data_IF_572915769733
#
_entry.id   IF_572915769733
#
_cell.length_a   1.000
_cell.length_b   1.000
_cell.length_c   1.000
_cell.angle_alpha   90.00
_cell.angle_beta   90.00
_cell.angle_gamma   90.00
#
_symmetry.space_group_name_H-M   'P 1'
#
loop_
_entity.id
_entity.type
_entity.pdbx_description
1 polymer ?
#
# COMPACT_ATOMS: atom_id res chain seq x y z
N UNK A 1 1.20 41.18 -7.50
CA UNK A 1 0.24 41.25 -6.83
C UNK A 1 0.31 41.61 -5.46
N UNK A 2 0.61 42.43 -4.46
CA UNK A 2 0.80 42.77 -3.39
C UNK A 2 0.14 41.48 -2.22
N UNK A 3 0.68 40.73 -1.61
CA UNK A 3 0.05 39.97 -0.76
C UNK A 3 -0.64 40.70 0.13
N UNK A 4 -2.01 40.20 0.49
CA UNK A 4 -2.62 40.52 1.48
C UNK A 4 -2.33 40.32 2.88
N UNK A 5 -2.42 41.01 3.47
CA UNK A 5 -1.96 41.48 5.18
C UNK A 5 -3.05 40.70 6.12
N UNK A 6 -2.70 40.45 6.93
CA UNK A 6 -3.91 40.00 8.13
C UNK A 6 -4.79 40.84 8.85
N UNK A 7 -4.15 42.31 8.39
CA UNK A 7 -4.32 43.39 9.21
C UNK A 7 -5.87 44.32 7.57
N UNK A 8 -4.96 43.83 6.79
CA UNK A 8 -5.37 44.32 5.50
C UNK A 8 -7.15 43.20 5.09
N UNK A 9 -6.96 41.67 5.62
CA UNK A 9 -7.76 40.96 5.45
C UNK A 9 -8.80 41.35 6.33
N UNK A 10 -8.63 41.57 7.67
CA UNK A 10 -9.64 41.62 8.99
C UNK A 10 -10.49 43.29 8.55
N UNK A 11 -9.61 44.07 8.32
CA UNK A 11 -9.97 45.38 7.59
C UNK A 11 -10.85 45.38 6.32
N UNK A 12 -10.63 44.72 5.43
CA UNK A 12 -12.18 44.58 4.64
C UNK A 12 -13.12 43.43 4.72
N UNK A 13 -12.91 42.67 5.33
CA UNK A 13 -13.94 41.81 5.63
C UNK A 13 -15.13 42.79 6.63
N UNK A 14 -14.45 43.34 7.63
CA UNK A 14 -15.29 43.96 8.55
C UNK A 14 -15.99 45.70 8.09
N UNK A 15 -15.44 45.86 6.58
CA UNK A 15 -16.00 46.93 5.64
C UNK A 15 -17.05 46.45 5.23
N UNK A 16 -16.77 45.10 4.50
CA UNK A 16 -17.51 44.52 3.64
C UNK A 16 -19.16 44.34 4.35
N UNK A 17 -18.89 43.94 5.65
CA UNK A 17 -20.04 43.48 6.74
C UNK A 17 -20.12 45.16 7.11
N UNK A 18 -20.12 45.80 7.14
CA UNK A 18 -20.33 47.50 7.26
C UNK A 18 -20.59 47.51 8.64
N UNK A 19 -19.61 46.89 9.21
CA UNK A 19 -19.39 47.60 10.99
C UNK A 19 -18.38 48.22 11.14
N UNK A 20 -18.68 49.12 12.10
CA UNK A 20 -17.60 49.47 12.88
C UNK A 20 -16.65 48.94 13.69
N UNK A 21 -15.64 49.71 13.69
CA UNK A 21 -14.36 49.19 14.68
C UNK A 21 -15.26 49.22 16.52
N UNK A 22 -16.03 49.86 16.85
CA UNK A 22 -17.05 49.89 17.97
C UNK A 22 -17.87 48.46 18.20
N UNK A 23 -18.74 48.34 17.12
CA UNK A 23 -19.36 47.46 17.33
C UNK A 23 -18.95 46.19 16.58
N UNK A 24 -17.77 45.72 15.84
CA UNK A 24 -16.92 44.17 16.12
C UNK A 24 -16.75 44.14 17.61
N UNK A 25 -15.86 45.05 18.28
CA UNK A 25 -15.49 45.54 19.41
C UNK A 25 -16.41 45.04 20.64
N UNK A 26 -17.40 45.57 20.31
CA UNK A 26 -18.43 45.00 21.27
C UNK A 26 -19.20 43.84 20.88
N UNK A 27 -19.63 42.90 19.42
CA UNK A 27 -19.93 41.85 19.45
C UNK A 27 -18.69 40.46 19.76
N UNK A 28 -17.32 40.83 19.66
CA UNK A 28 -16.39 40.20 19.85
C UNK A 28 -15.94 40.14 21.74
N UNK A 29 -16.37 41.07 22.09
CA UNK A 29 -16.08 41.31 23.95
C UNK A 29 -14.70 41.60 23.99
N UNK A 30 -13.68 42.06 23.17
CA UNK A 30 -12.37 42.85 23.32
C UNK A 30 -12.97 44.32 23.03
N UNK A 31 -11.49 44.89 23.59
CA UNK A 31 -11.13 46.30 23.60
C UNK A 31 -10.97 46.37 22.22
N UNK A 32 -11.88 47.94 21.73
CA UNK A 32 -11.41 48.00 20.46
C UNK A 32 -10.61 48.88 20.13
N UNK A 33 -9.47 49.25 21.17
CA UNK A 33 -8.02 49.51 20.92
C UNK A 33 -7.17 48.25 20.05
N UNK A 34 -7.63 46.81 20.36
CA UNK A 34 -6.95 46.14 20.25
C UNK A 34 -7.21 45.30 18.72
N UNK A 35 -8.74 45.56 18.44
CA UNK A 35 -9.00 45.44 16.70
C UNK A 35 -8.20 46.25 16.12
N UNK A 36 -7.96 48.00 16.68
CA UNK A 36 -7.59 48.96 15.62
C UNK A 36 -5.80 48.77 15.50
N UNK A 37 -5.43 47.96 16.31
CA UNK A 37 -4.09 48.21 16.44
C UNK A 37 -3.74 46.78 15.77
N UNK A 38 -4.69 46.01 15.36
CA UNK A 38 -4.27 45.15 14.95
C UNK A 38 -4.42 45.12 12.98
N UNK A 39 -5.82 46.02 12.56
CA UNK A 39 -5.79 46.76 11.30
C UNK A 39 -5.00 47.22 10.84
N UNK A 40 -4.16 47.96 11.96
CA UNK A 40 -3.26 49.40 11.42
C UNK A 40 -1.58 48.48 12.25
N UNK A 41 -1.70 46.98 12.01
CA UNK A 41 -0.07 46.18 11.72
C UNK A 41 0.38 47.19 13.09
N UNK A 42 -0.21 47.44 14.28
CA UNK A 42 0.84 48.17 15.40
C UNK A 42 0.87 46.93 16.36
N UNK A 43 0.26 45.90 16.23
CA UNK A 43 0.22 44.34 16.98
C UNK A 43 0.67 43.53 16.32
N UNK A 44 2.73 43.18 16.29
CA UNK A 44 3.59 42.49 15.43
C UNK A 44 3.15 41.02 15.57
N UNK A 45 2.37 40.26 16.25
CA UNK A 45 1.79 39.39 17.30
C UNK A 45 0.65 38.96 17.48
N UNK A 46 -0.51 39.25 16.83
CA UNK A 46 -1.47 39.39 17.63
C UNK A 46 -1.84 37.34 18.29
N UNK A 47 -2.52 37.49 19.16
CA UNK A 47 -2.90 36.67 19.85
C UNK A 47 -4.23 35.21 18.88
N UNK A 48 -3.56 34.57 18.58
CA UNK A 48 -4.50 33.91 17.56
C UNK A 48 -5.89 33.96 18.16
N UNK A 49 -6.30 32.79 18.92
CA UNK A 49 -7.86 32.73 19.75
C UNK A 49 -8.33 34.36 19.40
N UNK A 50 -7.90 35.52 19.67
CA UNK A 50 -8.47 36.92 19.47
C UNK A 50 -8.52 36.51 17.76
N UNK A 51 -7.90 36.72 17.31
CA UNK A 51 -7.92 36.57 15.39
C UNK A 51 -9.01 35.69 15.00
N UNK A 52 -9.06 34.38 15.30
CA UNK A 52 -10.13 33.39 15.27
C UNK A 52 -11.22 33.57 15.49
N UNK A 53 -11.53 34.44 17.08
CA UNK A 53 -13.00 35.14 17.06
C UNK A 53 -13.28 36.51 16.01
N UNK A 54 -12.09 37.35 15.86
CA UNK A 54 -12.70 38.48 15.65
C UNK A 54 -13.17 37.56 13.71
N UNK A 55 -12.02 36.51 13.32
CA UNK A 55 -12.50 36.48 12.12
C UNK A 55 -13.62 35.44 11.47
N UNK A 56 -14.29 34.07 12.56
CA UNK A 56 -15.58 34.22 12.63
C UNK A 56 -16.60 34.75 12.81
N UNK A 57 -16.21 36.10 13.43
CA UNK A 57 -18.01 37.09 13.47
C UNK A 57 -18.04 37.92 12.60
N UNK A 58 -16.62 37.68 11.29
CA UNK A 58 -16.43 38.66 10.39
C UNK A 58 -16.71 37.93 9.02
N UNK A 59 -17.11 36.15 9.54
CA UNK A 59 -17.31 35.45 8.42
C UNK A 59 -16.29 34.90 7.59
N UNK A 60 -14.74 35.26 8.21
CA UNK A 60 -13.77 34.86 7.12
C UNK A 60 -13.23 33.44 7.16
N UNK A 61 -13.01 32.24 5.89
CA UNK A 61 -12.92 31.28 5.65
C UNK A 61 -11.46 31.26 6.55
N UNK A 62 -11.59 29.73 7.41
CA UNK A 62 -10.31 29.25 8.68
C UNK A 62 -9.18 29.59 7.41
N UNK A 63 -9.07 28.51 6.19
CA UNK A 63 -7.64 29.11 5.32
C UNK A 63 -7.55 30.10 5.00
N UNK A 64 -8.39 31.00 4.50
CA UNK A 64 -7.82 33.02 4.37
C UNK A 64 -7.27 33.16 5.84
N UNK A 65 -7.65 33.55 6.56
CA UNK A 65 -7.00 33.78 7.78
C UNK A 65 -5.82 33.73 8.42
N UNK A 66 -5.94 32.37 8.70
CA UNK A 66 -4.69 31.56 8.87
C UNK A 66 -3.43 31.12 7.99
N UNK A 67 -3.93 31.94 6.47
CA UNK A 67 -2.58 31.76 5.83
C UNK A 67 -1.62 33.21 6.18
N UNK A 68 -3.11 34.35 6.27
CA UNK A 68 -2.39 35.56 6.80
C UNK A 68 -1.38 35.66 8.06
N UNK A 69 -2.02 35.17 8.73
CA UNK A 69 -1.40 34.88 10.50
C UNK A 69 0.17 34.33 11.07
N UNK A 70 -0.12 32.86 9.70
CA UNK A 70 1.22 31.98 9.93
C UNK A 70 2.76 33.27 9.19
N UNK A 71 2.27 34.36 8.33
CA UNK A 71 2.73 35.05 8.32
C UNK A 71 3.54 36.20 9.15
N UNK A 72 2.75 36.49 10.16
CA UNK A 72 3.07 37.41 11.77
C UNK A 72 3.13 36.73 12.69
N UNK A 73 3.17 35.44 12.06
CA UNK A 73 3.68 34.11 13.82
C UNK A 73 4.89 33.40 13.26
N UNK A 74 5.76 33.53 14.69
CA UNK A 74 7.30 32.82 14.00
C UNK A 74 7.42 32.15 15.73
N UNK A 75 6.59 31.96 16.55
CA UNK A 75 6.93 31.02 17.19
C UNK A 75 6.44 29.51 17.32
N UNK A 76 7.36 28.53 17.41
CA UNK A 76 7.02 27.20 17.13
C UNK A 76 6.16 26.55 18.08
N UNK A 77 6.03 26.91 18.85
CA UNK A 77 5.03 26.59 20.20
C UNK A 77 3.85 27.21 19.69
N UNK A 78 3.21 28.20 18.87
CA UNK A 78 2.22 28.75 18.71
C UNK A 78 1.50 28.31 17.69
N UNK A 79 2.56 27.85 16.33
CA UNK A 79 1.87 26.96 14.95
C UNK A 79 1.64 25.78 15.83
N UNK A 80 2.56 25.47 16.53
CA UNK A 80 2.49 23.62 16.85
C UNK A 80 0.88 23.56 17.64
N UNK A 81 0.27 24.57 18.61
CA UNK A 81 -1.08 24.36 19.30
C UNK A 81 -1.99 24.72 17.65
N UNK A 82 -1.50 25.91 16.95
CA UNK A 82 -2.48 26.04 15.62
C UNK A 82 -2.31 24.31 14.62
N UNK A 83 -1.44 24.10 14.94
CA UNK A 83 -1.64 22.46 14.10
C UNK A 83 -2.35 21.25 14.32
N UNK A 84 -2.34 20.80 15.92
CA UNK A 84 -3.15 20.56 16.68
C UNK A 84 -4.17 20.59 16.56
N UNK A 85 -4.91 21.85 16.58
CA UNK A 85 -6.20 22.80 16.64
C UNK A 85 -6.58 22.31 15.59
N UNK A 86 -5.66 22.27 14.23
CA UNK A 86 -6.23 22.10 12.75
C UNK A 86 -6.68 20.47 12.20
N UNK A 87 -5.55 20.00 13.19
CA UNK A 87 -5.81 17.97 13.06
C UNK A 87 -7.01 17.75 13.46
N UNK A 88 -7.42 18.40 15.10
CA UNK A 88 -8.50 17.64 15.68
C UNK A 88 -9.67 18.56 15.07
N UNK A 89 -9.70 19.53 14.31
CA UNK A 89 -11.09 20.09 13.61
C UNK A 89 -11.29 19.43 12.35
N UNK A 90 -10.12 18.84 12.15
CA UNK A 90 -10.45 17.83 10.49
C UNK A 90 -10.36 18.83 9.66
N UNK A 91 -9.51 19.85 9.75
CA UNK A 91 -9.20 20.73 8.79
C UNK A 91 -8.70 20.19 7.38
N UNK A 92 -8.17 21.24 6.01
CA UNK A 92 -8.21 20.80 4.64
C UNK A 92 -6.50 20.29 4.68
N UNK A 93 -6.50 19.04 4.38
CA UNK A 93 -5.29 18.81 4.36
C UNK A 93 -4.51 19.55 3.86
N UNK A 94 -4.71 20.78 2.68
CA UNK A 94 -3.85 21.89 2.46
C UNK A 94 -3.32 22.57 3.62
N UNK A 95 -4.33 23.20 4.45
CA UNK A 95 -4.02 24.36 5.42
C UNK A 95 -3.03 23.57 6.38
N UNK A 96 -3.08 21.93 6.59
CA UNK A 96 -2.50 21.42 7.85
C UNK A 96 -0.99 21.36 7.37
N UNK A 97 -0.86 21.21 5.84
CA UNK A 97 0.32 21.09 5.61
C UNK A 97 1.31 22.23 5.74
N UNK A 98 0.24 23.12 5.02
CA UNK A 98 1.04 24.55 5.16
C UNK A 98 0.99 25.15 6.39
N UNK A 99 0.54 24.92 7.70
CA UNK A 99 0.76 24.92 8.96
C UNK A 99 2.12 24.21 9.15
N UNK A 100 2.05 22.89 9.10
CA UNK A 100 3.11 21.96 9.12
C UNK A 100 4.42 22.45 9.01
N UNK A 101 4.44 23.02 7.24
CA UNK A 101 5.25 23.43 6.58
C UNK A 101 5.94 24.63 7.37
N UNK A 102 5.08 25.76 7.85
CA UNK A 102 5.74 27.04 8.36
C UNK A 102 6.21 26.61 9.79
N UNK A 103 5.39 25.89 10.71
CA UNK A 103 6.34 25.11 11.73
C UNK A 103 7.94 24.73 11.71
N UNK A 104 8.26 23.98 10.46
CA UNK A 104 9.33 23.77 10.46
C UNK A 104 10.32 24.37 10.15
N UNK A 105 9.57 25.53 9.36
CA UNK A 105 10.47 26.65 8.98
C UNK A 105 10.85 27.69 9.96
N UNK A 106 10.58 27.59 10.93
CA UNK A 106 11.00 28.31 12.41
C UNK A 106 12.01 28.05 12.53
N UNK A 107 13.00 29.35 13.03
CA UNK A 107 14.88 29.39 13.00
C UNK A 107 15.14 29.60 13.82
N UNK A 108 14.47 29.72 15.02
CA UNK A 108 14.36 29.79 16.45
C UNK A 108 14.45 28.38 17.35
N UNK A 109 14.50 27.38 16.38
CA UNK A 109 14.17 25.74 17.40
C UNK A 109 15.62 25.08 16.22
N UNK A 110 15.82 24.03 16.77
CA UNK A 110 16.33 23.03 16.44
C UNK A 110 15.43 22.48 15.38
N UNK A 111 16.37 22.04 14.15
CA UNK A 111 15.43 21.33 13.25
C UNK A 111 15.03 19.95 13.02
N UNK A 112 16.27 19.72 14.04
CA UNK A 112 15.95 17.98 14.58
C UNK A 112 14.72 17.78 15.08
N UNK A 113 14.68 19.03 16.36
CA UNK A 113 13.55 18.44 17.40
C UNK A 113 12.31 18.97 16.49
N UNK A 114 11.84 19.76 16.11
CA UNK A 114 10.93 20.26 15.27
C UNK A 114 10.45 18.77 14.40
N UNK A 115 10.87 18.43 13.77
CA UNK A 115 11.29 17.19 12.87
C UNK A 115 10.54 15.96 13.52
N UNK A 116 11.23 16.02 15.16
CA UNK A 116 11.52 14.47 15.77
C UNK A 116 9.73 14.61 16.06
N UNK A 117 9.11 15.97 17.26
CA UNK A 117 8.22 16.62 16.75
C UNK A 117 7.01 16.14 15.73
N UNK A 118 7.09 16.78 15.11
CA UNK A 118 6.35 16.25 13.74
C UNK A 118 5.86 14.77 12.96
N UNK A 119 7.02 14.21 13.32
CA UNK A 119 7.20 12.74 13.19
C UNK A 119 6.28 12.29 13.96
N UNK A 120 6.42 12.30 15.38
CA UNK A 120 5.59 11.50 16.41
C UNK A 120 4.29 11.68 16.99
N UNK A 121 4.12 12.83 16.52
CA UNK A 121 2.52 13.15 16.07
C UNK A 121 1.56 12.51 15.11
N UNK A 122 2.85 12.59 13.60
CA UNK A 122 2.04 12.07 12.58
C UNK A 122 2.23 10.60 12.52
N UNK A 123 3.02 10.26 13.88
CA UNK A 123 2.61 8.58 13.76
C UNK A 123 1.37 8.01 14.73
N UNK A 124 0.73 9.34 15.37
CA UNK A 124 -0.38 8.91 16.18
C UNK A 124 -1.91 9.46 15.29
N UNK A 125 -1.48 9.25 14.42
CA UNK A 125 -2.89 10.09 13.65
C UNK A 125 -3.89 8.24 13.32
N UNK A 126 -4.90 8.88 12.82
CA UNK A 126 -6.04 7.92 12.41
C UNK A 126 -5.79 7.73 11.06
N UNK A 127 -5.93 9.30 10.32
CA UNK A 127 -6.06 9.66 8.79
C UNK A 127 -4.50 9.02 8.23
N UNK A 128 -5.00 8.40 7.44
CA UNK A 128 -3.82 7.43 6.51
C UNK A 128 -3.16 8.21 5.71
N UNK A 129 -4.23 9.50 4.63
CA UNK A 129 -4.08 10.30 3.89
C UNK A 129 -3.13 11.31 3.92
N UNK A 130 -3.99 12.08 5.05
CA UNK A 130 -2.91 13.37 6.29
C UNK A 130 -1.47 12.27 7.06
N UNK A 131 -1.37 11.30 7.50
CA UNK A 131 -0.38 10.77 7.68
C UNK A 131 0.41 10.33 6.31
N UNK A 132 0.09 10.56 5.48
CA UNK A 132 1.12 10.55 3.88
C UNK A 132 1.82 11.39 3.88
N UNK A 133 0.43 12.74 3.77
CA UNK A 133 0.94 14.01 3.30
C UNK A 133 2.49 14.20 4.42
N UNK A 134 1.81 13.97 5.76
CA UNK A 134 3.13 14.62 6.62
C UNK A 134 4.16 14.17 6.61
N UNK A 135 4.31 12.32 6.53
CA UNK A 135 5.34 11.67 6.38
C UNK A 135 6.49 12.33 4.77
N UNK A 136 5.74 12.53 3.84
CA UNK A 136 6.09 13.29 2.54
C UNK A 136 6.79 15.01 2.81
N UNK A 137 6.11 15.40 3.64
CA UNK A 137 6.61 16.94 4.09
C UNK A 137 8.29 16.67 4.95
N UNK A 138 7.85 15.77 5.87
CA UNK A 138 9.14 15.51 6.62
C UNK A 138 10.05 15.33 5.72
N UNK A 139 10.23 14.15 4.83
CA UNK A 139 11.34 13.49 4.13
C UNK A 139 11.67 14.34 3.18
N UNK A 140 10.77 15.37 2.83
CA UNK A 140 11.24 16.58 2.27
C UNK A 140 12.21 17.55 2.70
N UNK A 141 11.58 17.86 4.25
CA UNK A 141 12.71 19.07 4.90
C UNK A 141 13.85 18.23 5.07
N UNK A 142 13.59 16.48 5.65
CA UNK A 142 14.73 16.25 6.05
C UNK A 142 15.66 16.22 5.34
N UNK A 143 15.71 16.08 3.87
CA UNK A 143 16.47 16.15 2.85
C UNK A 143 17.32 17.41 3.05
N UNK A 144 16.80 18.50 2.78
CA UNK A 144 17.13 19.80 2.63
C UNK A 144 17.62 20.28 4.03
N UNK A 145 17.86 20.17 4.95
CA UNK A 145 18.44 20.25 6.24
C UNK A 145 19.50 19.19 6.66
N UNK A 146 19.60 17.80 5.95
CA UNK A 146 20.77 16.41 6.48
C UNK A 146 20.20 15.79 7.59
N UNK A 147 18.87 15.90 7.37
CA UNK A 147 18.57 15.02 8.88
C UNK A 147 18.25 13.98 8.53
N UNK A 148 19.38 12.70 8.32
CA UNK A 148 19.56 11.54 7.71
C UNK A 148 18.11 10.45 8.46
N UNK A 149 17.84 10.65 9.50
CA UNK A 149 17.42 9.67 10.51
C UNK A 149 15.53 9.99 10.21
N UNK A 150 15.36 10.79 10.18
CA UNK A 150 14.30 11.26 9.45
C UNK A 150 13.64 11.10 7.89
N UNK A 151 14.80 10.72 7.13
CA UNK A 151 14.54 10.66 6.15
C UNK A 151 14.45 9.11 5.97
N UNK A 152 15.50 8.08 6.67
CA UNK A 152 14.75 6.92 6.88
C UNK A 152 13.88 6.79 7.41
N UNK A 153 13.33 7.25 8.59
CA UNK A 153 12.02 6.68 9.61
C UNK A 153 11.13 7.37 7.94
N UNK A 154 10.60 8.12 7.58
CA UNK A 154 9.57 8.92 7.12
C UNK A 154 9.86 7.82 5.49
N UNK A 155 10.45 7.29 4.84
CA UNK A 155 10.79 6.66 3.69
C UNK A 155 10.20 5.23 4.11
N UNK A 156 10.62 4.56 5.73
CA UNK A 156 10.07 3.32 6.18
C UNK A 156 7.92 3.77 6.42
N UNK A 157 7.84 4.53 6.56
CA UNK A 157 6.64 4.90 7.17
C UNK A 157 5.70 4.88 5.79
N UNK A 158 6.34 5.96 4.78
CA UNK A 158 5.73 6.39 3.59
C UNK A 158 5.26 5.18 3.12
N UNK A 159 5.88 3.89 2.77
CA UNK A 159 6.53 2.56 2.26
C UNK A 159 5.15 1.60 2.98
N UNK A 160 5.30 1.58 3.95
CA UNK A 160 3.71 0.72 4.87
C UNK A 160 2.79 1.51 4.21
N UNK A 161 2.68 2.80 4.20
CA UNK A 161 1.31 3.35 3.77
C UNK A 161 1.26 3.08 2.67
N UNK A 162 1.96 3.07 1.59
CA UNK A 162 1.90 3.16 -0.03
C UNK A 162 1.50 1.53 -0.29
N UNK A 163 2.33 0.82 0.47
CA UNK A 163 2.25 -0.48 0.06
C UNK A 163 0.93 -1.48 0.15
N UNK A 164 -0.07 -0.70 0.78
CA UNK A 164 -1.30 -1.62 1.00
C UNK A 164 -2.72 -0.68 0.04
N UNK A 165 -1.92 0.06 -1.24
CA UNK A 165 -2.74 0.01 -2.15
C UNK A 165 -2.07 -0.71 -3.36
N UNK A 166 -3.00 -1.84 -3.74
CA UNK A 166 -2.77 -3.05 -4.67
C UNK A 166 -2.68 -2.34 -5.98
N UNK A 167 -3.21 -1.01 -6.30
CA UNK A 167 -3.23 -0.73 -7.86
C UNK A 167 -1.90 0.00 -8.29
N UNK A 168 -0.61 0.03 -7.08
CA UNK A 168 0.50 0.33 -7.23
C UNK A 168 1.27 -0.28 -6.95
N UNK A 169 1.34 -1.62 -6.47
CA UNK A 169 2.42 -2.69 -6.03
C UNK A 169 3.94 -2.37 -6.72
N UNK A 170 3.80 -3.39 -7.69
CA UNK A 170 5.37 -2.79 -8.88
C UNK A 170 6.22 -1.70 -8.27
N UNK A 171 5.40 0.17 -8.59
CA UNK A 171 5.89 0.91 -8.27
C UNK A 171 6.05 1.69 -6.65
N UNK A 172 5.32 0.70 -6.00
CA UNK A 172 5.40 1.21 -4.42
C UNK A 172 6.94 0.07 -4.30
N UNK A 173 7.37 -1.00 -4.59
CA UNK A 173 7.81 -1.66 -3.90
C UNK A 173 9.48 -1.16 -4.66
N UNK A 174 9.39 -0.72 -6.08
CA UNK A 174 10.78 0.05 -6.60
C UNK A 174 11.27 1.44 -6.07
N UNK A 175 9.95 2.12 -5.17
CA UNK A 175 10.03 3.35 -4.83
C UNK A 175 10.69 2.94 -3.35
N UNK A 176 9.90 1.65 -2.41
CA UNK A 176 10.23 0.91 -1.24
C UNK A 176 11.80 0.77 -0.89
N UNK A 177 12.03 0.21 -1.53
CA UNK A 177 13.83 -0.09 -2.17
C UNK A 177 14.45 0.98 -1.36
N UNK A 178 13.79 2.19 -1.63
CA UNK A 178 15.11 3.27 -1.53
C UNK A 178 15.32 3.56 0.35
N UNK A 179 14.90 2.79 1.13
CA UNK A 179 14.62 2.60 2.25
C UNK A 179 16.40 1.85 2.69
N UNK A 180 16.61 1.44 1.49
CA UNK A 180 17.64 0.53 1.61
C UNK A 180 19.25 1.41 1.56
N UNK A 181 19.04 2.44 1.18
CA UNK A 181 20.03 3.50 1.54
C UNK A 181 20.47 4.10 2.73
N UNK A 182 19.18 3.87 3.68
CA UNK A 182 19.18 4.87 4.95
C UNK A 182 19.35 3.70 5.90
N UNK A 183 19.41 2.32 5.71
CA UNK A 183 18.88 1.08 6.22
C UNK A 183 19.55 1.23 7.74
N UNK A 184 20.79 1.73 7.75
CA UNK A 184 21.79 1.37 9.09
C UNK A 184 21.33 2.58 10.38
N UNK A 185 20.37 3.63 9.61
CA UNK A 185 19.71 4.68 10.80
C UNK A 185 18.62 4.01 11.38
N UNK A 186 18.12 3.21 10.49
CA UNK A 186 17.09 2.51 11.95
C UNK A 186 17.51 1.71 12.90
N UNK A 187 16.20 1.43 13.79
CA UNK A 187 16.73 0.39 14.53
C UNK A 187 16.66 -1.06 14.12
N UNK A 188 17.24 -1.88 14.64
CA UNK A 188 17.46 -3.26 14.98
C UNK A 188 16.19 -3.66 14.69
N UNK A 189 15.15 -3.20 15.27
CA UNK A 189 13.82 -3.86 14.91
C UNK A 189 12.99 -3.20 13.93
N UNK A 190 12.85 -2.11 13.09
CA UNK A 190 12.52 -0.88 12.05
C UNK A 190 13.54 -2.27 11.05
N UNK A 191 14.77 -2.07 11.01
CA UNK A 191 15.59 -2.95 10.07
C UNK A 191 14.83 -4.25 9.96
N UNK A 192 15.13 -4.84 10.30
CA UNK A 192 14.33 -6.17 10.67
C UNK A 192 13.08 -6.13 9.70
N UNK A 193 11.71 -5.44 10.14
CA UNK A 193 10.30 -5.45 9.71
C UNK A 193 10.92 -4.82 8.18
N UNK A 194 11.54 -3.89 7.88
CA UNK A 194 11.98 -3.44 6.42
C UNK A 194 12.10 -4.54 5.82
N UNK A 195 12.88 -5.65 6.30
CA UNK A 195 13.65 -6.76 5.37
C UNK A 195 12.67 -7.71 5.60
N UNK A 196 11.71 -7.86 6.78
CA UNK A 196 10.56 -9.09 6.24
C UNK A 196 9.54 -8.29 5.25
N UNK A 197 8.76 -6.49 5.25
CA UNK A 197 8.30 -6.31 4.37
C UNK A 197 8.44 -5.99 2.64
N UNK A 198 9.57 -6.19 2.39
CA UNK A 198 9.95 -6.10 1.36
C UNK A 198 10.25 -7.81 0.93
N UNK A 199 10.69 -8.54 1.71
CA UNK A 199 11.03 -9.61 0.83
C UNK A 199 9.38 -10.56 1.08
N UNK A 200 8.06 -10.15 1.39
CA UNK A 200 6.55 -10.29 1.06
C UNK A 200 6.62 -9.97 0.40
N UNK A 201 6.39 -8.25 -0.09
CA UNK A 201 6.08 -7.55 -0.85
C UNK A 201 7.27 -7.97 -2.63
N UNK A 202 8.12 -8.40 -2.46
CA UNK A 202 9.28 -9.23 -3.48
C UNK A 202 8.72 -10.69 -3.76
N UNK A 203 7.93 -11.58 -2.95
CA UNK A 203 7.32 -12.75 -2.98
C UNK A 203 6.03 -12.50 -3.96
N UNK A 204 5.19 -11.59 -3.40
CA UNK A 204 4.02 -10.91 -3.95
C UNK A 204 4.21 -11.09 -5.53
N UNK A 205 5.26 -10.34 -5.79
CA UNK A 205 6.21 -9.45 -7.23
C UNK A 205 6.39 -10.99 -8.21
N UNK A 206 6.26 -12.05 -7.26
CA UNK A 206 6.90 -12.78 -7.47
C UNK A 206 8.68 -12.76 -8.19
N UNK A 207 9.20 -12.17 -7.77
CA UNK A 207 10.95 -11.46 -7.62
C UNK A 207 11.47 -12.60 -6.33
N UNK A 208 11.40 -13.69 -6.98
CA UNK A 208 11.49 -14.85 -5.55
C UNK A 208 13.25 -14.57 -4.74
N UNK A 209 14.20 -14.13 -5.68
CA UNK A 209 15.52 -14.09 -5.47
C UNK A 209 15.64 -12.79 -4.99
N UNK A 210 14.97 -11.85 -5.43
CA UNK A 210 14.92 -10.40 -4.09
C UNK A 210 14.15 -10.80 -3.05
N UNK A 211 13.42 -11.67 -2.83
CA UNK A 211 12.58 -12.23 -1.91
C UNK A 211 13.39 -12.92 -0.65
N UNK A 212 14.34 -13.78 -1.09
CA UNK A 212 15.43 -14.78 -0.51
C UNK A 212 16.50 -13.87 0.22
N UNK A 213 16.51 -12.44 -0.89
CA UNK A 213 17.89 -11.97 -0.47
C UNK A 213 17.42 -11.15 0.77
N UNK A 214 16.26 -10.79 0.66
CA UNK A 214 15.72 -9.98 2.32
C UNK A 214 15.41 -10.74 3.17
N UNK A 215 15.38 -12.20 3.06
CA UNK A 215 14.69 -13.54 4.18
C UNK A 215 16.20 -13.16 4.86
N UNK A 216 17.65 -13.43 4.27
CA UNK A 216 18.33 -13.62 4.16
C UNK A 216 19.13 -12.84 5.30
N UNK A 217 19.11 -11.35 4.68
CA UNK A 217 19.52 -10.46 5.37
C UNK A 217 19.04 -10.03 6.92
N UNK A 218 17.37 -10.71 6.93
CA UNK A 218 16.48 -10.76 7.55
C UNK A 218 17.41 -11.73 8.94
N UNK A 219 17.09 -13.36 8.57
CA UNK A 219 18.39 -14.25 9.02
C UNK A 219 19.20 -13.55 10.19
N UNK A 220 20.41 -12.72 9.16
CA UNK A 220 21.33 -12.08 9.60
C UNK A 220 21.31 -11.42 11.02
N UNK A 221 20.54 -10.92 11.19
CA UNK A 221 20.21 -9.72 12.00
C UNK A 221 20.03 -10.78 14.06
N UNK A 222 19.91 -11.71 13.47
CA UNK A 222 20.49 -12.70 14.69
C UNK A 222 19.58 -12.40 15.63
N UNK A 223 18.04 -12.70 15.90
CA UNK A 223 17.19 -13.56 16.96
C UNK A 223 15.94 -14.49 16.70
N UNK A 224 16.45 -15.77 16.77
CA UNK A 224 15.83 -16.61 16.96
C UNK A 224 14.42 -16.33 17.60
N UNK A 225 14.34 -15.42 18.49
CA UNK A 225 13.21 -15.06 19.60
C UNK A 225 12.39 -14.17 18.61
N UNK A 226 12.84 -13.42 17.46
CA UNK A 226 12.08 -12.96 16.79
C UNK A 226 10.88 -13.38 15.76
N UNK A 227 10.01 -13.12 16.06
CA UNK A 227 8.16 -13.40 15.29
C UNK A 227 8.46 -13.80 13.78
N UNK A 228 9.53 -12.79 12.96
CA UNK A 228 9.99 -12.54 11.78
C UNK A 228 10.71 -13.52 11.08
N UNK A 229 11.28 -14.32 12.00
CA UNK A 229 12.49 -15.33 11.88
C UNK A 229 11.70 -16.62 11.26
N UNK A 230 10.35 -17.25 12.04
CA UNK A 230 9.73 -18.38 11.03
C UNK A 230 9.14 -17.61 10.18
N UNK A 231 8.49 -16.59 9.84
CA UNK A 231 8.10 -16.34 8.63
C UNK A 231 8.63 -16.20 7.48
N UNK A 232 10.44 -15.39 8.01
CA UNK A 232 11.52 -15.77 6.85
C UNK A 232 11.72 -17.39 6.03
N UNK A 233 12.03 -17.99 7.13
CA UNK A 233 12.16 -19.56 6.81
C UNK A 233 10.41 -20.13 5.62
N UNK A 234 9.97 -19.33 6.35
CA UNK A 234 8.24 -19.60 5.44
C UNK A 234 8.47 -19.12 3.85
N UNK A 235 8.82 -17.83 4.14
CA UNK A 235 8.74 -17.46 2.30
C UNK A 235 10.19 -17.80 1.49
N UNK A 236 11.19 -18.37 2.37
CA UNK A 236 12.92 -19.35 1.56
C UNK A 236 12.30 -20.17 1.02
N UNK A 237 11.44 -21.42 2.22
CA UNK A 237 10.78 -22.75 1.39
C UNK A 237 10.11 -22.62 -0.17
N UNK A 238 9.30 -22.01 -0.34
CA UNK A 238 8.64 -21.76 -1.51
C UNK A 238 9.30 -20.42 -2.81
N UNK A 239 9.81 -19.75 -2.27
CA UNK A 239 10.90 -18.98 -2.88
C UNK A 239 11.60 -19.70 -3.70
N UNK A 240 12.51 -20.94 -3.13
CA UNK A 240 13.87 -21.64 -3.31
C UNK A 240 12.75 -22.72 -4.31
N UNK A 241 11.45 -23.20 -3.95
CA UNK A 241 10.74 -24.30 -4.96
C UNK A 241 10.65 -23.38 -5.84
N UNK A 242 10.18 -22.29 -6.05
CA UNK A 242 9.82 -22.01 -7.24
C UNK A 242 11.03 -20.89 -8.01
N UNK A 243 12.15 -21.12 -7.93
CA UNK A 243 13.66 -21.31 -8.24
C UNK A 243 13.78 -22.24 -8.72
N UNK A 244 13.15 -23.38 -8.74
CA UNK A 244 13.43 -24.92 -8.45
C UNK A 244 14.96 -24.95 -7.83
N UNK A 245 15.07 -24.76 -6.99
CA UNK A 245 15.90 -25.16 -6.22
C UNK A 245 15.86 -26.15 -5.05
N UNK A 246 15.14 -27.75 -5.46
CA UNK A 246 14.40 -27.89 -4.59
C UNK A 246 14.79 -28.76 -3.17
N UNK A 247 16.08 -28.87 -3.70
CA UNK A 247 17.04 -29.31 -2.14
C UNK A 247 16.95 -27.77 -1.33
N UNK A 248 17.49 -26.89 -1.53
CA UNK A 248 17.56 -26.04 -0.58
C UNK A 248 15.94 -25.33 -0.08
N UNK A 249 14.86 -25.35 -1.18
CA UNK A 249 13.34 -25.74 -0.07
C UNK A 249 13.24 -26.73 0.56
N UNK A 250 13.38 -28.04 0.40
CA UNK A 250 13.81 -29.42 1.39
C UNK A 250 14.38 -28.64 2.89
N UNK A 251 15.42 -28.09 2.74
CA UNK A 251 16.54 -28.02 3.68
C UNK A 251 15.64 -26.69 4.54
N UNK A 252 15.09 -25.97 3.93
CA UNK A 252 14.38 -24.85 4.87
C UNK A 252 12.93 -25.25 5.58
N UNK A 253 12.53 -26.31 4.45
CA UNK A 253 11.59 -27.31 4.80
C UNK A 253 11.40 -27.72 6.70
N UNK A 254 12.73 -28.55 6.59
CA UNK A 254 13.06 -29.65 7.31
C UNK A 254 13.57 -28.11 8.45
N UNK A 255 14.24 -27.18 8.56
CA UNK A 255 14.19 -26.32 9.50
C UNK A 255 13.07 -25.78 9.88
N UNK A 256 11.72 -25.62 8.97
CA UNK A 256 10.98 -25.10 9.76
C UNK A 256 9.84 -26.06 10.41
N UNK A 257 9.84 -27.00 10.11
CA UNK A 257 9.03 -28.41 11.04
C UNK A 257 10.15 -28.91 12.33
N UNK A 258 11.55 -28.64 12.70
CA UNK A 258 12.16 -28.55 13.14
C UNK A 258 11.97 -27.82 14.28
N UNK A 259 10.29 -26.52 14.14
CA UNK A 259 10.10 -25.55 15.49
C UNK A 259 9.74 -26.35 16.20
N UNK A 260 9.61 -25.94 17.44
CA UNK A 260 8.36 -26.40 18.61
C UNK A 260 7.30 -26.29 18.76
N UNK A 261 6.81 -25.50 17.33
CA UNK A 261 5.31 -24.97 17.48
C UNK A 261 4.99 -25.02 15.88
N UNK A 262 5.33 -25.30 15.11
CA UNK A 262 5.00 -25.98 14.04
C UNK A 262 3.99 -26.89 13.74
N UNK A 263 2.74 -26.20 14.16
CA UNK A 263 1.53 -27.56 13.67
C UNK A 263 1.67 -27.90 12.12
N UNK A 264 1.30 -28.71 11.60
CA UNK A 264 1.57 -29.23 10.16
C UNK A 264 0.50 -28.52 9.40
N UNK A 265 0.82 -27.21 9.12
CA UNK A 265 -0.07 -26.25 8.45
C UNK A 265 -0.62 -26.46 6.88
N UNK A 266 -1.53 -26.17 6.46
CA UNK A 266 -1.98 -26.56 5.02
C UNK A 266 -0.77 -26.17 3.79
N UNK A 267 0.19 -25.07 4.08
CA UNK A 267 1.00 -25.39 3.21
C UNK A 267 2.56 -25.57 3.25
N UNK A 268 2.98 -26.50 4.66
CA UNK A 268 3.91 -27.77 4.82
C UNK A 268 3.08 -29.13 3.90
N UNK A 269 2.14 -29.35 3.79
CA UNK A 269 1.37 -30.43 2.91
C UNK A 269 0.99 -30.16 1.52
N UNK A 270 0.75 -29.06 1.20
CA UNK A 270 1.35 -28.78 -0.20
C UNK A 270 2.72 -28.29 -0.52
N UNK A 271 2.96 -28.12 0.25
CA UNK A 271 4.83 -28.20 -0.50
C UNK A 271 5.32 -28.89 -0.66
N UNK A 272 5.20 -30.65 0.18
CA UNK A 272 5.38 -31.94 0.39
C UNK A 272 4.99 -32.45 -1.22
N UNK A 273 3.70 -32.06 -1.38
CA UNK A 273 2.77 -33.26 -2.67
C UNK A 273 3.43 -32.03 -3.56
N UNK A 274 3.77 -31.09 -3.84
CA UNK A 274 5.02 -29.81 -4.59
C UNK A 274 6.18 -30.51 -5.03
N UNK A 275 7.09 -30.97 -3.99
CA UNK A 275 8.50 -31.36 -4.30
C UNK A 275 8.64 -32.57 -4.76
N UNK A 276 7.10 -33.70 -4.15
CA UNK A 276 7.26 -34.72 -4.72
C UNK A 276 6.97 -35.11 -6.56
N UNK A 277 5.59 -33.79 -6.84
CA UNK A 277 5.50 -33.56 -8.24
C UNK A 277 6.58 -33.56 -8.48
N UNK A 278 7.59 -32.10 -8.39
CA UNK A 278 8.34 -31.69 -9.15
C UNK A 278 10.10 -32.88 -9.73
N UNK A 279 10.36 -34.02 -8.35
CA UNK A 279 10.85 -35.05 -8.29
C UNK A 279 10.42 -36.42 -9.24
N UNK A 280 9.28 -36.26 -9.96
CA UNK A 280 9.10 -37.37 -10.32
C UNK A 280 7.93 -37.98 -10.07
N UNK A 281 7.41 -38.40 -8.44
CA UNK A 281 7.33 -39.18 -7.55
C UNK A 281 5.49 -38.72 -7.36
N UNK A 282 5.00 -38.98 -8.87
CA UNK A 282 3.92 -38.83 -9.42
C UNK A 282 2.53 -38.88 -8.72
N UNK A 283 2.46 -40.67 -8.57
CA UNK A 283 1.42 -41.15 -7.44
C UNK A 283 1.81 -41.13 -5.90
N UNK A 284 2.33 -40.50 -5.93
CA UNK A 284 2.70 -40.20 -4.41
C UNK A 284 2.41 -38.76 -3.99
N UNK A 285 3.00 -37.80 -5.21
CA UNK A 285 2.55 -36.41 -5.44
C UNK A 285 1.04 -36.18 -5.06
N UNK A 286 0.01 -37.14 -6.23
CA UNK A 286 -1.55 -37.18 -6.64
C UNK A 286 -2.20 -37.30 -5.19
N UNK A 287 -1.43 -38.52 -4.35
CA UNK A 287 -2.29 -38.98 -3.11
C UNK A 287 -1.89 -37.58 -1.96
N UNK A 288 -0.81 -36.88 -1.69
CA UNK A 288 -0.40 -36.28 -1.34
C UNK A 288 -1.67 -34.65 -1.26
N UNK A 289 -1.67 -34.30 -2.91
CA UNK A 289 -2.76 -33.06 -3.29
C UNK A 289 -3.88 -34.00 -2.63
N UNK A 290 -4.48 -34.84 -2.75
CA UNK A 290 -5.51 -35.65 -2.49
C UNK A 290 -5.93 -35.43 -1.09
N UNK A 291 -4.83 -35.81 -0.50
CA UNK A 291 -5.26 -35.61 1.15
C UNK A 291 -5.14 -34.28 1.87
N UNK A 292 -4.24 -33.37 0.89
CA UNK A 292 -4.24 -32.30 1.82
C UNK A 292 -5.57 -31.41 1.20
N UNK A 293 -5.81 -31.61 -0.27
CA UNK A 293 -7.37 -31.13 -0.74
C UNK A 293 -8.48 -31.47 0.65
N UNK A 294 -8.83 -32.55 0.68
CA UNK A 294 -9.29 -33.05 2.24
C UNK A 294 -9.67 -32.62 3.28
N UNK A 295 -7.95 -31.97 4.11
CA UNK A 295 -7.91 -31.45 5.06
C UNK A 295 -7.67 -30.14 5.13
N UNK A 296 -7.13 -29.42 4.31
CA UNK A 296 -7.19 -28.11 3.88
C UNK A 296 -8.35 -27.34 4.79
N UNK A 297 -8.76 -25.89 5.01
CA UNK A 297 -9.52 -24.87 5.19
C UNK A 297 -9.92 -24.21 3.88
N UNK A 298 -11.09 -23.98 4.11
CA UNK A 298 -11.69 -23.44 2.47
C UNK A 298 -11.08 -22.14 2.10
N UNK A 299 -10.36 -20.80 3.07
CA UNK A 299 -10.01 -20.16 2.03
C UNK A 299 -8.50 -20.74 2.10
N UNK A 300 -7.82 -22.36 1.79
CA UNK A 300 -6.33 -22.58 1.64
C UNK A 300 -7.19 -23.00 0.29
N UNK A 301 -7.77 -24.05 0.01
CA UNK A 301 -8.09 -24.99 -1.43
C UNK A 301 -7.62 -24.34 -2.33
N UNK A 302 -7.67 -23.06 -2.69
CA UNK A 302 -7.41 -22.55 -4.32
C UNK A 302 -5.66 -22.80 -4.19
N UNK A 303 -4.96 -22.45 -3.23
CA UNK A 303 -3.92 -22.77 -3.74
C UNK A 303 -3.63 -24.45 -3.89
N UNK A 304 -4.22 -25.23 -3.14
CA UNK A 304 -3.88 -26.68 -3.66
C UNK A 304 -5.00 -26.76 -4.69
N UNK A 305 -5.57 -26.75 -5.23
CA UNK A 305 -6.71 -26.90 -6.30
C UNK A 305 -5.66 -26.28 -7.83
N UNK A 306 -5.08 -24.92 -7.75
CA UNK A 306 -4.36 -24.46 -8.89
C UNK A 306 -2.94 -25.59 -9.31
N UNK A 307 -2.39 -25.82 -7.68
CA UNK A 307 -1.03 -26.40 -8.33
C UNK A 307 -1.54 -27.97 -8.62
N UNK A 308 -2.80 -28.81 -8.37
CA UNK A 308 -3.09 -30.06 -8.70
C UNK A 308 -3.60 -29.82 -10.19
N UNK A 309 -4.34 -29.05 -10.31
CA UNK A 309 -4.57 -28.86 -11.88
C UNK A 309 -3.29 -28.67 -12.68
N UNK A 310 -2.52 -27.57 -11.94
CA UNK A 310 -1.27 -27.61 -13.17
C UNK A 310 -0.30 -29.08 -13.32
N UNK A 311 -0.33 -29.79 -11.74
CA UNK A 311 0.38 -31.24 -12.19
C UNK A 311 -0.31 -32.13 -13.13
N UNK A 312 -2.06 -32.06 -13.01
CA UNK A 312 -2.55 -32.87 -13.82
C UNK A 312 -2.12 -32.41 -15.36
N UNK A 313 -2.01 -31.64 -15.22
CA UNK A 313 -1.97 -30.77 -17.07
C UNK A 313 -1.18 -30.94 -17.79
N UNK A 314 0.00 -31.38 -16.66
CA UNK A 314 1.61 -31.43 -17.16
C UNK A 314 1.43 -32.81 -17.42
N UNK A 315 0.90 -33.33 -16.89
CA UNK A 315 1.33 -34.98 -17.09
C UNK A 315 0.19 -35.84 -18.17
N UNK A 316 -0.85 -34.73 -19.11
CA UNK A 316 -1.54 -34.79 -19.88
C UNK A 316 -2.89 -35.26 -19.09
N UNK A 317 -3.16 -35.74 -17.78
CA UNK A 317 -4.42 -36.29 -17.56
C UNK A 317 -5.53 -34.99 -17.48
N UNK A 318 -5.88 -34.77 -18.35
CA UNK A 318 -7.19 -33.69 -18.36
C UNK A 318 -8.26 -33.63 -18.33
N UNK A 319 -8.66 -34.94 -17.94
CA UNK A 319 -9.62 -35.61 -17.72
C UNK A 319 -10.00 -35.14 -15.60
N UNK A 320 -8.84 -35.66 -15.51
CA UNK A 320 -8.62 -35.39 -13.85
C UNK A 320 -8.83 -33.75 -13.22
N UNK A 321 -7.88 -33.28 -14.58
CA UNK A 321 -7.98 -31.97 -14.18
C UNK A 321 -9.51 -30.77 -13.98
N UNK A 322 -10.05 -31.57 -15.25
CA UNK A 322 -11.44 -31.33 -15.42
C UNK A 322 -12.46 -31.45 -14.38
N UNK A 323 -11.85 -32.46 -13.51
CA UNK A 323 -12.70 -32.47 -11.99
C UNK A 323 -12.49 -31.63 -10.79
N UNK A 324 -11.49 -31.17 -11.05
CA UNK A 324 -11.03 -29.85 -9.67
C UNK A 324 -11.76 -28.91 -10.02
N UNK A 325 -11.98 -28.31 -11.83
CA UNK A 325 -12.46 -27.62 -12.01
C UNK A 325 -13.77 -27.34 -11.43
N UNK A 326 -14.59 -28.28 -10.91
CA UNK A 326 -15.71 -28.00 -10.25
C UNK A 326 -16.03 -27.57 -8.90
N UNK A 327 -15.31 -27.45 -8.50
CA UNK A 327 -14.31 -26.46 -7.14
C UNK A 327 -15.14 -24.97 -7.35
N UNK A 328 -15.36 -24.71 -8.65
CA UNK A 328 -15.20 -23.18 -8.44
C UNK A 328 -16.31 -22.30 -7.77
N UNK A 329 -17.31 -23.47 -7.60
CA UNK A 329 -17.92 -22.33 -6.64
C UNK A 329 -17.91 -22.43 -5.06
N UNK A 330 -16.88 -22.98 -4.77
CA UNK A 330 -16.11 -23.10 -3.26
C UNK A 330 -15.18 -22.07 -3.26
N UNK A 331 -14.81 -21.97 -4.29
CA UNK A 331 -13.28 -20.74 -4.66
C UNK A 331 -13.83 -19.75 -4.96
N UNK A 332 -14.98 -19.39 -5.49
CA UNK A 332 -16.17 -18.26 -5.31
C UNK A 332 -16.35 -17.60 -4.24
N UNK A 333 -16.61 -18.48 -3.20
CA UNK A 333 -17.32 -18.49 -1.89
C UNK A 333 -16.61 -17.91 -0.75
N UNK A 334 -14.89 -18.15 -1.50
CA UNK A 334 -13.43 -17.27 -0.44
C UNK A 334 -13.42 -15.98 -0.35
N UNK A 335 -13.31 -15.29 0.15
CA UNK A 335 -13.00 -13.69 0.41
C UNK A 335 -11.74 -13.55 0.33
N UNK A 336 -11.35 -12.38 -0.96
CA UNK A 336 -10.22 -12.24 -0.94
C UNK A 336 -10.05 -11.03 -0.75
N UNK A 337 -8.48 -10.46 0.09
CA UNK A 337 -8.47 -9.60 0.62
C UNK A 337 -6.91 -9.35 0.77
N UNK A 338 -6.07 -9.80 -0.17
CA UNK A 338 -4.43 -9.81 -0.04
C UNK A 338 -3.88 -9.93 -1.50
N UNK A 339 -3.06 -9.81 -2.30
CA UNK A 339 -2.83 -9.47 -3.96
C UNK A 339 -2.59 -10.68 -3.82
N UNK A 340 -1.76 -11.75 -3.23
CA UNK A 340 -1.30 -13.13 -3.26
C UNK A 340 -2.92 -13.75 -3.46
N UNK A 341 -4.22 -13.32 -2.35
CA UNK A 341 -5.59 -14.36 -2.88
C UNK A 341 -5.62 -13.86 -4.46
N UNK A 342 -5.75 -12.65 -4.61
CA UNK A 342 -5.98 -12.14 -5.93
C UNK A 342 -5.49 -12.70 -7.07
N UNK A 343 -4.06 -12.77 -7.06
CA UNK A 343 -2.95 -13.42 -7.86
C UNK A 343 -3.40 -15.33 -8.48
N UNK A 344 -4.08 -16.00 -7.03
CA UNK A 344 -4.48 -17.18 -6.78
C UNK A 344 -5.97 -17.12 -7.39
N UNK A 345 -6.59 -16.88 -7.60
CA UNK A 345 -7.83 -16.05 -7.97
C UNK A 345 -7.92 -15.88 -9.70
N UNK A 346 -6.93 -15.18 -10.25
CA UNK A 346 -6.62 -14.69 -11.32
C UNK A 346 -5.84 -16.15 -12.26
N UNK A 347 -5.05 -17.06 -10.99
CA UNK A 347 -4.30 -17.71 -11.95
C UNK A 347 -4.99 -19.00 -11.80
N UNK A 348 -5.63 -19.17 -10.92
CA UNK A 348 -7.38 -20.38 -11.21
C UNK A 348 -7.90 -20.30 -12.75
N UNK A 349 -8.72 -19.01 -12.79
CA UNK A 349 -9.30 -18.95 -14.34
C UNK A 349 -7.68 -19.06 -15.12
N UNK A 350 -6.84 -18.43 -15.27
CA UNK A 350 -5.68 -18.94 -16.37
C UNK A 350 -5.75 -20.33 -16.71
N UNK A 351 -5.39 -21.27 -15.49
CA UNK A 351 -5.70 -22.73 -15.71
C UNK A 351 -6.69 -23.40 -16.30
N UNK A 352 -7.96 -22.82 -16.13
CA UNK A 352 -9.18 -23.22 -16.43
C UNK A 352 -9.12 -22.85 -17.65
N UNK A 353 -8.74 -21.70 -18.42
CA UNK A 353 -8.55 -21.34 -19.72
C UNK A 353 -7.80 -22.68 -20.56
N UNK A 354 -6.62 -22.73 -20.18
CA UNK A 354 -5.34 -23.78 -20.74
C UNK A 354 -5.99 -24.74 -20.58
N UNK A 355 -6.79 -25.33 -19.95
CA UNK A 355 -8.00 -26.93 -19.71
C UNK A 355 -9.37 -26.62 -21.11
N UNK A 356 -9.59 -25.54 -21.05
CA UNK A 356 -10.61 -25.26 -22.08
C UNK A 356 -10.17 -25.57 -23.45
N UNK A 357 -8.78 -25.03 -23.88
CA UNK A 357 -7.65 -25.00 -24.71
C UNK A 357 -7.12 -26.34 -25.41
N UNK A 358 -6.91 -27.24 -24.06
CA UNK A 358 -6.91 -29.16 -24.46
C UNK A 358 -7.77 -29.06 -24.64
N UNK A 359 -9.46 -29.22 -24.11
CA UNK A 359 -10.55 -29.91 -24.69
C UNK A 359 -10.93 -29.32 -25.92
N UNK A 360 -10.51 -27.97 -26.46
CA UNK A 360 -11.11 -27.34 -27.69
C UNK A 360 -12.55 -26.48 -27.65
N UNK A 361 -12.64 -26.44 -25.99
CA UNK A 361 -13.74 -25.59 -25.70
C UNK A 361 -13.50 -23.56 -25.88
N UNK A 362 -13.61 -23.12 -26.97
CA UNK A 362 -12.50 -21.46 -27.60
C UNK A 362 -13.24 -20.72 -26.59
N UNK A 363 -14.73 -20.87 -26.58
CA UNK A 363 -15.26 -19.45 -26.33
C UNK A 363 -15.22 -19.28 -24.78
N UNK A 364 -15.37 -20.91 -23.78
CA UNK A 364 -15.27 -21.06 -22.28
C UNK A 364 -13.11 -20.33 -22.13
N UNK A 365 -12.79 -20.56 -22.82
CA UNK A 365 -11.27 -20.92 -22.66
C UNK A 365 -10.62 -19.21 -23.00
N UNK A 366 -11.38 -18.32 -23.58
CA UNK A 366 -11.47 -17.11 -23.79
C UNK A 366 -11.95 -15.97 -22.87
N UNK A 367 -12.99 -16.46 -22.44
CA UNK A 367 -14.05 -15.70 -21.05
C UNK A 367 -13.30 -16.53 -20.05
N UNK A 368 -12.76 -17.36 -19.97
CA UNK A 368 -11.33 -17.44 -18.69
C UNK A 368 -10.38 -16.91 -18.68
N UNK A 369 -9.45 -16.49 -19.54
CA UNK A 369 -8.47 -15.77 -20.04
C UNK A 369 -8.82 -14.78 -19.87
N UNK A 370 -10.25 -14.11 -20.15
CA UNK A 370 -10.32 -12.40 -20.42
C UNK A 370 -10.43 -12.04 -18.39
N UNK A 371 -11.18 -13.63 -17.45
CA UNK A 371 -11.31 -13.20 -16.43
C UNK A 371 -10.12 -13.03 -15.71
N UNK A 372 -9.23 -13.85 -15.88
CA UNK A 372 -8.12 -13.73 -15.39
C UNK A 372 -7.34 -12.15 -15.81
N UNK A 373 -6.90 -12.06 -16.77
CA UNK A 373 -6.72 -10.73 -16.87
C UNK A 373 -7.37 -9.82 -16.59
N UNK A 374 -8.34 -9.62 -16.26
CA UNK A 374 -9.17 -9.32 -15.25
C UNK A 374 -8.83 -8.80 -13.52
N UNK A 375 -8.30 -9.93 -12.97
CA UNK A 375 -8.25 -10.31 -11.50
C UNK A 375 -6.96 -9.64 -11.20
N UNK A 376 -5.91 -10.17 -12.51
CA UNK A 376 -4.50 -9.55 -12.40
C UNK A 376 -4.11 -7.51 -12.46
N UNK A 377 -5.47 -7.38 -13.00
CA UNK A 377 -5.33 -6.04 -13.07
C UNK A 377 -5.75 -4.82 -11.77
N UNK A 378 -6.60 -5.89 -10.98
CA UNK A 378 -7.55 -5.46 -9.90
C UNK A 378 -5.85 -5.27 -8.77
N UNK A 379 -4.73 -6.19 -9.11
CA UNK A 379 -3.33 -5.93 -8.13
C UNK A 379 -2.40 -5.32 -9.29
N UNK A 380 -2.65 -4.56 -9.71
CA UNK A 380 -1.57 -4.01 -11.27
C UNK A 380 -0.26 -5.04 -11.83
N UNK A 381 -0.80 -6.64 -11.79
CA UNK A 381 -0.12 -7.54 -12.34
C UNK A 381 -0.07 -7.65 -13.78
N UNK A 382 0.65 -6.16 -14.23
CA UNK A 382 0.93 -6.10 -15.81
C UNK A 382 0.97 -7.05 -16.73
N UNK A 383 2.25 -7.57 -16.10
CA UNK A 383 3.03 -8.86 -16.93
C UNK A 383 1.98 -10.08 -17.10
N UNK A 384 1.55 -10.71 -16.12
CA UNK A 384 0.52 -11.47 -16.25
C UNK A 384 -0.78 -11.26 -16.78
N UNK A 385 -1.11 -10.55 -16.70
CA UNK A 385 -2.63 -9.53 -17.30
C UNK A 385 -2.39 -9.87 -18.64
N UNK A 386 -0.94 -9.14 -19.30
CA UNK A 386 -0.63 -9.19 -20.81
C UNK A 386 -0.39 -10.58 -20.84
N UNK A 387 0.21 -11.44 -20.33
CA UNK A 387 0.69 -13.01 -20.55
C UNK A 387 -0.98 -13.54 -21.04
N UNK A 388 -2.41 -13.48 -20.12
CA UNK A 388 -3.24 -13.88 -20.46
C UNK A 388 -4.02 -13.40 -21.46
N UNK A 389 -4.12 -12.03 -22.17
CA UNK A 389 -4.20 -11.48 -23.12
C UNK A 389 -3.66 -11.76 -24.16
N UNK A 390 -2.23 -11.92 -24.37
CA UNK A 390 -1.67 -12.72 -25.28
C UNK A 390 -2.10 -14.42 -25.77
N UNK A 391 -2.77 -14.63 -24.70
CA UNK A 391 -2.80 -15.86 -24.90
C UNK A 391 -4.61 -16.01 -25.85
N UNK A 392 -5.52 -15.04 -25.11
CA UNK A 392 -6.74 -14.36 -25.99
C UNK A 392 -6.50 -14.36 -27.50
N UNK A 393 -5.65 -13.71 -27.31
CA UNK A 393 -5.36 -13.20 -28.72
C UNK A 393 -4.68 -14.41 -29.79
N UNK A 394 -3.93 -14.80 -29.37
CA UNK A 394 -3.71 -16.27 -29.42
C UNK A 394 -5.13 -17.16 -30.32
N UNK A 395 -6.25 -17.27 -29.26
CA UNK A 395 -7.31 -18.51 -29.40
C UNK A 395 -7.77 -17.82 -30.56
N UNK A 396 -8.28 -16.46 -30.83
CA UNK A 396 -9.06 -15.61 -31.68
C UNK A 396 -8.57 -15.37 -32.72
N UNK A 397 -7.12 -15.83 -33.05
CA UNK A 397 -6.68 -15.93 -34.42
C UNK A 397 -6.99 -17.07 -35.00
N UNK A 398 -6.75 -18.08 -34.20
CA UNK A 398 -6.90 -19.66 -34.85
C UNK A 398 -8.47 -19.93 -35.58
N UNK A 399 -9.56 -19.31 -34.71
CA UNK A 399 -10.97 -19.97 -35.59
C UNK A 399 -11.51 -18.71 -36.26
N UNK A 400 -12.22 -18.79 -37.34
CA UNK A 400 -12.33 -17.78 -38.51
C UNK A 400 -14.08 -17.72 -37.45
N UNK A 401 -15.02 -18.40 -36.31
CA UNK A 401 -15.75 -18.27 -35.93
C UNK A 401 -15.97 -16.41 -35.24
N UNK A 402 -14.90 -16.42 -34.80
CA UNK A 402 -14.08 -15.34 -33.28
C UNK A 402 -13.93 -13.73 -34.05
N UNK A 403 -14.72 -13.88 -35.82
CA UNK A 403 -14.93 -12.60 -35.89
C UNK A 403 -16.35 -12.10 -35.57
N UNK A 404 -16.95 -12.61 -35.22
CA UNK A 404 -18.19 -12.08 -34.44
C UNK A 404 -18.01 -10.64 -33.48
N UNK A 405 -18.68 -9.49 -33.62
CA UNK A 405 -18.65 -8.59 -33.40
C UNK A 405 -18.88 -8.08 -31.70
N UNK A 406 -19.54 -9.66 -30.94
CA UNK A 406 -19.22 -9.04 -29.89
C UNK A 406 -17.71 -9.38 -28.90
N UNK A 407 -17.23 -10.05 -29.23
CA UNK A 407 -16.05 -10.40 -28.49
C UNK A 407 -14.46 -9.12 -28.65
N UNK A 408 -15.04 -8.58 -29.84
CA UNK A 408 -14.67 -7.42 -30.14
C UNK A 408 -14.79 -6.27 -29.33
N UNK A 409 -15.75 -6.05 -29.43
CA UNK A 409 -16.38 -5.39 -28.38
C UNK A 409 -16.15 -5.24 -26.79
N UNK A 410 -16.20 -7.06 -26.41
CA UNK A 410 -15.73 -7.02 -24.82
C UNK A 410 -13.92 -7.31 -24.58
N UNK A 411 -13.45 -7.02 -25.63
CA UNK A 411 -12.14 -6.61 -25.79
C UNK A 411 -11.86 -5.28 -25.97
N UNK A 412 -12.68 -4.15 -26.45
CA UNK A 412 -12.55 -2.91 -26.83
C UNK A 412 -12.74 -2.35 -25.34
N UNK A 413 -13.97 -2.71 -24.92
CA UNK A 413 -14.78 -2.27 -23.12
C UNK A 413 -13.52 -2.41 -22.29
N UNK A 414 -12.56 -3.75 -22.42
CA UNK A 414 -11.95 -3.92 -21.41
C UNK A 414 -10.61 -3.19 -21.86
N UNK A 415 -10.23 -2.90 -23.11
CA UNK A 415 -9.19 -1.45 -23.12
C UNK A 415 -9.39 -0.03 -22.96
N UNK A 416 -11.34 0.04 -23.11
CA UNK A 416 -11.51 0.82 -22.19
C UNK A 416 -11.66 1.46 -20.66
N UNK A 417 -11.42 0.22 -20.19
CA UNK A 417 -11.88 0.31 -18.87
C UNK A 417 -10.09 0.87 -18.29
N UNK A 418 -9.10 -0.15 -18.85
CA UNK A 418 -7.30 -0.20 -18.38
C UNK A 418 -7.45 1.75 -19.15
N UNK A 419 -7.77 1.92 -20.21
CA UNK A 419 -7.42 3.60 -20.32
C UNK A 419 -8.55 4.45 -19.33
N UNK A 420 -9.52 4.36 -18.70
CA UNK A 420 -10.26 5.02 -17.87
C UNK A 420 -9.53 5.14 -16.09
N UNK A 421 -8.54 4.33 -15.67
CA UNK A 421 -7.62 4.32 -14.45
C UNK A 421 -6.61 4.92 -14.72
#
# INVERSE_FOLDING_TARGET
MAVLSLADLIQQYRLKSNLTLSELARRANINKGTISKIENREVKRPDFKTVALIASLLDIPFDEYVECYMEVERRATVLWSLLEESIASSQSNFIIRKIATKFLETEQEDSYDLVEQLFTTTASLQDTSLKLLLYKLIIKYSRSHGIMVYIAKGLYQQYCIERNDFSNLQETYQSGQYILNYIELLSKRERTEVYYKLAVHAYTLRLYQESVDFCKLLIQEDDRENRFYMHAIGILRFSYFYLNDYELSKQYQEQYQAYEHSQVEDNDKLLEAMLHAKRGDVELAITQFDQCLLACRDEFKIHVVNEYISLYMSIDEVAAAGQLLSMEEAIHSITYTTPLEFYELAYFYRLKGDYFVKTNQLEDAANSYMQSAMTYAQINDVQSERQCMHSLFKLLRRDDQFKDVSTIIDIEQFYERMCSI
#
